data_IF_083845861597
#
_entry.id   IF_083845861597
#
_cell.length_a   1.000
_cell.length_b   1.000
_cell.length_c   1.000
_cell.angle_alpha   90.00
_cell.angle_beta   90.00
_cell.angle_gamma   90.00
#
_symmetry.space_group_name_H-M   'P 1'
#
loop_
_entity.id
_entity.type
_entity.pdbx_description
1 polymer ?
#
# COMPACT_ATOMS: atom_id res chain seq x y z
N UNK A 1 6.68 8.92 -18.48
CA UNK A 1 5.54 9.01 -18.47
C UNK A 1 4.18 9.13 -17.30
N UNK A 2 3.99 9.93 -15.92
CA UNK A 2 2.87 9.52 -15.31
C UNK A 2 1.54 9.85 -16.28
N UNK A 3 1.22 8.22 -16.69
CA UNK A 3 -0.41 8.39 -16.67
C UNK A 3 -1.27 9.33 -16.13
N UNK A 4 -2.01 9.22 -17.12
CA UNK A 4 -3.19 10.49 -17.19
C UNK A 4 -3.90 10.18 -16.07
N UNK A 5 -4.50 9.23 -16.07
CA UNK A 5 -5.22 8.40 -14.54
C UNK A 5 -5.12 8.97 -13.10
N UNK A 6 -3.15 8.40 -13.05
CA UNK A 6 -2.42 8.72 -11.76
C UNK A 6 -2.39 9.91 -11.62
N UNK A 7 -2.01 10.77 -12.83
CA UNK A 7 -1.78 12.42 -12.74
C UNK A 7 -3.28 12.93 -12.09
N UNK A 8 -4.44 12.62 -12.79
CA UNK A 8 -6.08 12.85 -12.18
C UNK A 8 -5.93 12.61 -10.99
N UNK A 9 -5.95 11.63 -9.67
CA UNK A 9 -5.96 11.32 -9.21
C UNK A 9 -6.12 12.08 -7.79
N UNK A 10 -6.98 12.54 -7.15
CA UNK A 10 -7.14 13.17 -5.87
C UNK A 10 -5.97 13.27 -4.76
N UNK A 11 -5.81 14.70 -4.54
CA UNK A 11 -4.80 15.05 -3.34
C UNK A 11 -5.82 14.26 -2.09
N UNK A 12 -5.30 12.93 -1.13
CA UNK A 12 -6.21 12.93 -0.27
C UNK A 12 -5.55 13.43 0.84
N UNK A 13 -4.37 13.72 1.71
CA UNK A 13 -3.55 13.83 2.47
C UNK A 13 -3.52 12.55 3.44
N UNK A 14 -3.57 12.81 4.78
CA UNK A 14 -3.96 12.00 5.65
C UNK A 14 -4.71 10.89 6.10
N UNK A 15 -4.84 9.69 5.94
CA UNK A 15 -5.77 8.36 6.41
C UNK A 15 -5.93 7.56 7.36
N UNK A 16 -6.21 6.72 7.27
CA UNK A 16 -6.35 5.49 8.87
C UNK A 16 -6.62 4.41 7.92
N UNK A 17 -6.09 3.57 7.79
CA UNK A 17 -6.65 1.75 7.63
C UNK A 17 -7.78 1.38 8.84
N UNK A 18 -8.92 1.08 8.22
CA UNK A 18 -10.24 0.74 8.37
C UNK A 18 -10.16 -0.57 9.14
N UNK A 19 -10.34 -0.80 10.50
CA UNK A 19 -10.43 -1.87 10.90
C UNK A 19 -12.02 -1.66 12.03
N UNK A 20 -12.58 -2.70 11.91
CA UNK A 20 -13.93 -2.52 13.17
C UNK A 20 -14.13 -2.61 14.34
N UNK A 21 -13.01 -3.26 14.92
CA UNK A 21 -12.70 -2.65 16.22
C UNK A 21 -12.58 -1.45 16.24
N UNK A 22 -12.06 -0.62 15.61
CA UNK A 22 -11.80 1.29 15.72
C UNK A 22 -13.16 2.01 15.05
N UNK A 23 -14.08 0.98 14.81
CA UNK A 23 -15.37 2.23 14.23
C UNK A 23 -15.43 3.23 14.67
N UNK A 24 -16.36 3.13 16.22
CA UNK A 24 -16.73 3.96 17.21
C UNK A 24 -16.03 4.98 17.05
N UNK A 25 -15.01 4.66 16.94
CA UNK A 25 -13.68 5.59 17.60
C UNK A 25 -13.24 6.36 16.17
N UNK A 26 -13.09 5.74 15.36
CA UNK A 26 -13.49 6.75 13.98
C UNK A 26 -14.63 7.31 13.61
N UNK A 27 -15.43 7.09 14.11
CA UNK A 27 -16.74 7.56 13.71
C UNK A 27 -16.76 8.98 14.81
N UNK A 28 -16.26 9.18 16.08
CA UNK A 28 -16.38 9.90 16.92
C UNK A 28 -15.28 11.04 16.41
N UNK A 29 -14.28 10.52 16.00
CA UNK A 29 -12.88 11.41 15.99
C UNK A 29 -12.72 11.55 13.99
N UNK A 30 -13.54 11.64 13.76
CA UNK A 30 -14.27 11.72 12.22
C UNK A 30 -13.26 12.95 11.11
N UNK A 31 -13.33 14.21 12.31
CA UNK A 31 -12.49 15.31 11.77
C UNK A 31 -11.12 15.52 11.58
N UNK A 32 -10.39 14.53 12.68
CA UNK A 32 -9.11 14.42 12.50
C UNK A 32 -8.48 12.83 11.29
N UNK A 33 -9.27 12.82 10.42
CA UNK A 33 -8.97 11.72 9.73
C UNK A 33 -9.48 12.37 8.23
N UNK A 34 -8.36 11.88 7.04
CA UNK A 34 -9.18 12.80 5.89
C UNK A 34 -9.42 11.59 4.54
N UNK A 35 -9.14 10.41 5.14
CA UNK A 35 -9.72 9.18 4.16
C UNK A 35 -9.84 7.65 4.73
N UNK A 36 -10.17 6.58 4.49
CA UNK A 36 -10.09 5.51 4.72
C UNK A 36 -9.98 3.97 3.82
N UNK A 37 -8.55 3.64 4.40
CA UNK A 37 -8.45 2.39 3.70
C UNK A 37 -10.01 0.99 3.91
N UNK A 38 -10.24 0.33 2.96
CA UNK A 38 -10.94 -1.15 3.15
C UNK A 38 -9.72 -2.11 2.59
N UNK A 39 -9.96 -3.07 3.36
CA UNK A 39 -9.56 -4.30 2.70
C UNK A 39 -10.50 -4.97 2.59
N UNK A 40 -10.51 -4.82 0.98
CA UNK A 40 -11.25 -4.82 0.10
C UNK A 40 -11.82 -6.46 0.00
N UNK A 41 -10.97 -7.77 0.29
CA UNK A 41 -11.33 -8.91 0.30
C UNK A 41 -12.84 -9.30 1.54
N UNK A 42 -12.73 -8.53 2.56
CA UNK A 42 -13.61 -8.68 3.68
C UNK A 42 -15.10 -8.43 3.35
N UNK A 43 -15.27 -7.26 1.83
CA UNK A 43 -16.48 -7.12 1.52
C UNK A 43 -17.34 -7.21 -0.08
N UNK A 44 -15.98 -8.29 -0.55
CA UNK A 44 -16.46 -8.56 -1.78
C UNK A 44 -17.57 -9.48 -2.51
N UNK A 45 -18.51 -10.09 -1.11
CA UNK A 45 -19.60 -10.60 -1.06
C UNK A 45 -20.76 -9.92 -1.07
N UNK A 46 -20.35 -8.77 -0.64
CA UNK A 46 -21.74 -7.56 -0.13
C UNK A 46 -21.19 -6.00 -0.23
N UNK A 47 -20.55 -5.87 -1.51
CA UNK A 47 -20.10 -4.39 -1.99
C UNK A 47 -21.04 -3.12 -1.42
N UNK A 48 -22.32 -3.70 -1.05
CA UNK A 48 -23.64 -2.63 -1.09
C UNK A 48 -24.11 -2.77 0.50
N UNK A 49 -23.08 -2.76 1.49
CA UNK A 49 -23.55 -3.27 3.05
C UNK A 49 -23.27 -1.61 3.33
N UNK A 50 -24.82 -1.92 4.56
CA UNK A 50 -25.05 -0.59 5.25
C UNK A 50 -23.95 -0.17 6.18
N UNK A 51 -22.84 -0.66 6.50
CA UNK A 51 -21.93 -0.37 6.79
C UNK A 51 -21.05 0.72 6.03
N UNK A 52 -20.67 -0.04 4.87
CA UNK A 52 -19.95 1.04 3.36
C UNK A 52 -20.59 2.01 3.18
N UNK A 53 -21.97 2.22 3.08
CA UNK A 53 -22.63 3.41 3.23
C UNK A 53 -22.16 4.34 4.18
N UNK A 54 -22.33 3.73 5.02
CA UNK A 54 -22.11 4.74 6.48
C UNK A 54 -20.66 5.61 6.63
N UNK A 55 -19.97 4.46 6.24
CA UNK A 55 -18.64 4.90 6.25
C UNK A 55 -18.14 6.29 4.68
N UNK A 56 -19.08 5.89 3.77
CA UNK A 56 -18.91 6.58 2.59
C UNK A 56 -19.55 8.13 2.93
N UNK A 57 -20.86 8.01 4.06
CA UNK A 57 -21.33 9.33 3.63
C UNK A 57 -20.36 10.22 4.61
N UNK A 58 -19.48 9.95 5.22
CA UNK A 58 -17.96 10.80 6.21
C UNK A 58 -16.90 10.40 5.63
N UNK A 59 -16.38 9.47 4.82
CA UNK A 59 -14.88 9.21 4.44
C UNK A 59 -14.97 9.61 2.67
N UNK A 60 -13.96 9.52 2.10
CA UNK A 60 -13.88 9.18 0.48
C UNK A 60 -13.09 7.62 1.42
N UNK A 61 -13.57 6.74 0.37
CA UNK A 61 -12.83 5.38 0.85
C UNK A 61 -11.93 4.70 -0.51
N UNK A 62 -10.43 4.17 -0.14
CA UNK A 62 -10.19 3.40 -0.91
C UNK A 62 -9.77 1.90 -0.72
N UNK A 63 -9.61 0.89 -1.54
CA UNK A 63 -9.89 -0.38 -1.56
C UNK A 63 -8.47 -0.82 -1.68
N UNK A 64 -7.91 -1.25 -0.60
CA UNK A 64 -6.87 -2.34 -0.92
C UNK A 64 -6.88 -3.77 -1.05
N UNK A 65 -6.75 -4.32 -1.93
CA UNK A 65 -6.86 -6.49 -1.89
C UNK A 65 -5.47 -6.99 -1.86
N UNK A 66 -6.35 -8.19 -1.15
CA UNK A 66 -5.06 -9.08 -0.52
C UNK A 66 -4.79 -10.17 -1.10
N UNK A 67 -5.77 -10.91 -2.10
CA UNK A 67 -5.85 -11.57 -3.03
C UNK A 67 -5.70 -11.86 -4.18
N UNK A 68 -4.85 -10.98 -5.07
CA UNK A 68 -4.84 -10.98 -6.85
C UNK A 68 -3.85 -11.98 -7.48
N UNK A 69 -2.84 -11.95 -5.82
CA UNK A 69 -1.81 -12.97 -6.81
C UNK A 69 -1.31 -11.99 -7.94
N UNK A 70 -1.06 -11.08 -8.11
CA UNK A 70 -0.25 -10.91 -9.51
C UNK A 70 0.28 -11.40 -10.33
N UNK A 71 1.62 -11.34 -9.44
CA UNK A 71 2.96 -12.24 -9.31
C UNK A 71 2.37 -14.17 -9.79
N UNK A 72 1.48 -14.53 -9.75
CA UNK A 72 1.03 -16.02 -10.23
C UNK A 72 1.37 -16.21 -11.58
N UNK A 73 2.01 -17.47 -12.00
CA UNK A 73 1.71 -18.27 -13.20
C UNK A 73 0.60 -18.59 -13.72
N UNK A 74 -0.06 -18.99 -12.94
CA UNK A 74 -1.06 -19.30 -13.09
C UNK A 74 -2.07 -18.41 -13.40
N UNK A 75 -3.08 -18.48 -14.34
CA UNK A 75 -4.12 -17.62 -15.11
C UNK A 75 -4.55 -16.14 -14.09
N UNK A 76 -4.76 -15.27 -15.08
CA UNK A 76 -6.03 -13.94 -14.00
C UNK A 76 -6.86 -14.56 -13.08
N UNK A 77 -7.42 -14.31 -12.44
CA UNK A 77 -8.90 -14.58 -11.50
C UNK A 77 -9.28 -13.35 -12.20
N UNK A 78 -10.05 -13.40 -13.13
CA UNK A 78 -10.89 -12.65 -13.23
C UNK A 78 -12.43 -12.11 -12.47
N UNK A 79 -12.84 -13.44 -11.97
CA UNK A 79 -14.01 -12.86 -10.81
C UNK A 79 -13.43 -12.58 -9.76
N UNK A 80 -12.51 -12.52 -9.15
CA UNK A 80 -11.93 -11.72 -8.11
C UNK A 80 -11.69 -10.11 -8.66
N UNK A 81 -11.19 -9.99 -9.02
CA UNK A 81 -10.76 -8.39 -9.99
C UNK A 81 -12.13 -8.15 -10.54
N UNK A 82 -13.32 -8.64 -11.06
CA UNK A 82 -14.17 -7.86 -11.23
C UNK A 82 -15.23 -7.81 -10.23
N UNK A 83 -15.11 -8.56 -8.99
CA UNK A 83 -15.58 -8.23 -7.48
C UNK A 83 -14.94 -6.94 -6.73
N UNK A 84 -13.37 -6.80 -7.02
CA UNK A 84 -12.94 -5.96 -6.38
C UNK A 84 -13.36 -4.37 -7.22
N UNK A 85 -13.68 -4.43 -8.35
CA UNK A 85 -14.15 -3.53 -9.45
C UNK A 85 -15.58 -3.24 -9.20
N UNK A 86 -16.67 -4.28 -8.53
CA UNK A 86 -17.75 -4.00 -7.91
C UNK A 86 -17.93 -3.01 -6.80
N UNK A 87 -17.12 -3.95 -5.70
CA UNK A 87 -17.04 -3.01 -4.82
C UNK A 87 -16.36 -1.72 -5.01
N UNK A 88 -15.29 -1.57 -6.03
CA UNK A 88 -14.71 -0.23 -5.48
C UNK A 88 -15.74 0.55 -6.09
N UNK A 89 -16.25 0.35 -7.43
CA UNK A 89 -17.77 1.33 -7.79
C UNK A 89 -18.96 1.45 -6.33
N UNK A 90 -19.49 0.43 -5.86
CA UNK A 90 -20.05 1.01 -5.06
C UNK A 90 -19.41 1.79 -3.86
N UNK A 91 -18.33 1.87 -3.63
CA UNK A 91 -17.08 2.43 -2.77
C UNK A 91 -17.02 4.04 -3.47
N UNK A 92 -17.07 3.95 -4.82
CA UNK A 92 -16.55 5.27 -5.54
C UNK A 92 -15.39 5.55 -4.74
N UNK A 93 -14.26 4.22 -5.07
CA UNK A 93 -12.72 4.82 -4.69
C UNK A 93 -11.83 5.40 -5.65
N UNK A 94 -11.42 6.25 -5.64
CA UNK A 94 -10.42 6.64 -6.22
C UNK A 94 -9.39 5.92 -7.01
N UNK A 95 -8.87 5.03 -6.48
CA UNK A 95 -8.15 4.01 -6.62
C UNK A 95 -8.53 2.37 -6.46
N UNK A 96 -7.86 1.61 -6.91
CA UNK A 96 -7.61 0.92 -5.91
C UNK A 96 -6.03 -0.60 -5.88
N UNK A 97 -5.42 -0.98 -5.08
CA UNK A 97 -4.81 -1.45 -4.65
C UNK A 97 -4.61 -3.05 -4.23
N UNK A 98 -3.40 -3.70 -5.01
CA UNK A 98 -3.37 -5.04 -4.17
C UNK A 98 -1.79 -5.12 -4.44
N UNK A 99 -1.03 -6.05 -3.65
CA UNK A 99 0.24 -6.93 -3.56
C UNK A 99 1.38 -7.16 -4.68
N UNK A 100 2.59 -6.80 -5.00
CA UNK A 100 3.24 -7.24 -5.42
C UNK A 100 3.91 -8.34 -5.30
N UNK A 101 2.90 -9.71 -5.01
CA UNK A 101 3.20 -10.65 -5.10
C UNK A 101 2.28 -11.89 -5.49
N UNK A 102 3.22 -13.51 -5.48
CA UNK A 102 1.74 -14.20 -5.24
C UNK A 102 1.37 -14.96 -4.13
N UNK A 103 -0.31 -15.02 -3.86
CA UNK A 103 -0.47 -15.90 -2.70
C UNK A 103 -1.17 -17.41 -3.05
N UNK A 104 -1.07 -17.31 -4.43
CA UNK A 104 -1.47 -18.90 -4.67
C UNK A 104 -0.62 -19.03 -5.80
N UNK A 105 -0.80 -20.49 -6.28
CA UNK A 105 -0.12 -20.82 -7.39
C UNK A 105 -0.78 -22.14 -7.60
N UNK A 106 -1.54 -22.84 -8.79
CA UNK A 106 -1.97 -23.79 -9.42
C UNK A 106 -3.47 -24.31 -8.47
N UNK A 107 -4.44 -23.15 -8.20
CA UNK A 107 -5.07 -23.52 -7.30
C UNK A 107 -4.58 -24.16 -5.68
N UNK A 108 -3.43 -24.03 -5.18
CA UNK A 108 -2.72 -24.13 -3.67
C UNK A 108 -2.73 -22.80 -3.04
N UNK A 109 -3.29 -22.47 -2.12
CA UNK A 109 -3.25 -21.16 -1.43
C UNK A 109 -2.19 -21.25 -0.38
N UNK A 110 -1.01 -19.89 -0.88
CA UNK A 110 0.41 -20.04 0.15
C UNK A 110 -0.23 -19.37 1.63
N UNK A 111 -1.21 -18.39 1.67
CA UNK A 111 -1.67 -18.36 3.05
C UNK A 111 -0.72 -17.29 3.94
N UNK A 112 0.26 -16.92 2.83
CA UNK A 112 1.70 -15.75 2.85
C UNK A 112 2.01 -14.97 1.82
N UNK A 113 2.33 -13.78 1.60
CA UNK A 113 2.74 -13.38 0.34
C UNK A 113 4.06 -13.84 -0.33
N UNK A 114 3.97 -14.07 -0.81
CA UNK A 114 5.55 -14.57 -1.90
C UNK A 114 6.09 -14.19 -2.52
N UNK A 115 6.93 -13.51 -2.70
CA UNK A 115 7.89 -12.67 -3.41
C UNK A 115 8.08 -12.94 -5.15
N UNK A 116 7.49 -12.39 -6.14
CA UNK A 116 8.19 -12.83 -6.90
C UNK A 116 9.81 -12.63 -7.70
N UNK A 117 10.27 -13.94 -8.49
CA UNK A 117 11.08 -13.70 -9.29
C UNK A 117 11.25 -12.99 -9.69
N UNK A 118 12.46 -11.85 -9.81
CA UNK A 118 12.86 -10.61 -9.90
C UNK A 118 14.11 -10.77 -11.23
N UNK A 119 13.40 -11.04 -12.58
CA UNK A 119 13.68 -11.21 -14.03
C UNK A 119 12.75 -10.38 -14.96
N UNK A 120 13.45 -9.68 -16.05
CA UNK A 120 12.71 -9.35 -17.17
C UNK A 120 11.44 -9.80 -17.71
N UNK A 121 11.60 -11.16 -17.90
CA UNK A 121 10.59 -11.68 -17.93
C UNK A 121 9.30 -11.94 -17.34
N UNK A 122 9.49 -12.12 -15.81
CA UNK A 122 8.22 -11.86 -14.86
C UNK A 122 8.29 -10.38 -14.85
N UNK A 123 8.89 -9.18 -15.06
CA UNK A 123 8.67 -7.94 -15.10
C UNK A 123 7.42 -7.57 -16.03
N UNK A 124 7.95 -7.89 -17.54
CA UNK A 124 7.03 -7.75 -18.62
C UNK A 124 5.90 -9.10 -18.10
N UNK A 125 5.63 -9.96 -17.44
CA UNK A 125 4.60 -10.63 -17.62
C UNK A 125 3.59 -10.13 -16.15
N UNK A 126 4.07 -9.43 -15.32
CA UNK A 126 3.39 -9.01 -14.01
C UNK A 126 2.56 -7.80 -14.69
N UNK A 127 3.33 -6.78 -15.47
CA UNK A 127 3.15 -5.61 -16.21
C UNK A 127 2.09 -5.90 -17.28
N UNK A 128 2.02 -7.09 -17.86
CA UNK A 128 0.91 -7.22 -18.81
C UNK A 128 -0.42 -7.91 -18.18
N UNK A 129 -0.43 -7.88 -16.87
CA UNK A 129 -1.49 -8.68 -15.99
C UNK A 129 -2.28 -7.38 -15.10
N UNK A 130 -1.12 -6.23 -14.66
CA UNK A 130 -1.29 -5.36 -13.89
C UNK A 130 -2.02 -4.72 -14.77
N UNK A 131 -1.97 -4.42 -15.92
CA UNK A 131 -2.72 -3.64 -17.33
C UNK A 131 -4.10 -4.04 -17.63
N UNK A 132 -4.22 -5.38 -17.54
CA UNK A 132 -5.04 -5.94 -17.76
C UNK A 132 -6.32 -5.96 -16.43
N UNK A 133 -5.98 -6.13 -15.18
CA UNK A 133 -6.04 -5.44 -13.73
C UNK A 133 -7.17 -4.60 -14.28
N UNK A 134 -6.01 -2.82 -14.25
CA UNK A 134 -6.40 -1.34 -14.35
C UNK A 134 -7.46 -1.48 -15.62
N UNK A 135 -7.58 -2.30 -16.61
CA UNK A 135 -8.61 -2.22 -17.43
C UNK A 135 -9.56 -2.45 -17.27
N UNK A 136 -10.05 -3.69 -16.96
CA UNK A 136 -10.96 -3.78 -15.72
C UNK A 136 -11.79 -3.30 -15.09
N UNK A 137 -11.10 -2.53 -14.15
CA UNK A 137 -11.51 -1.92 -13.03
C UNK A 137 -11.50 -0.39 -12.87
N UNK A 138 -11.17 -0.10 -14.35
CA UNK A 138 -11.80 1.09 -14.98
C UNK A 138 -11.18 2.26 -14.50
N UNK A 139 -10.59 2.31 -13.61
CA UNK A 139 -9.68 3.07 -12.54
C UNK A 139 -8.03 3.03 -11.80
N UNK A 140 -7.69 3.55 -11.70
CA UNK A 140 -6.56 3.37 -11.31
C UNK A 140 -5.90 2.66 -10.27
N UNK A 141 -4.96 1.78 -10.85
CA UNK A 141 -4.65 0.59 -10.05
C UNK A 141 -3.22 0.53 -9.15
N UNK A 142 -2.63 0.00 -8.03
CA UNK A 142 -1.25 0.56 -7.80
C UNK A 142 -0.73 -0.71 -6.79
N UNK A 143 -0.14 -1.01 -7.47
CA UNK A 143 1.22 -2.00 -7.01
C UNK A 143 2.03 -2.03 -5.35
N UNK A 144 1.81 -2.81 -4.69
CA UNK A 144 2.41 -2.40 -3.27
C UNK A 144 3.38 -3.38 -3.07
N UNK A 145 4.71 -2.79 -2.68
CA UNK A 145 5.67 -3.78 -2.50
C UNK A 145 5.65 -4.04 -0.87
N UNK A 146 6.09 -5.55 -0.99
CA UNK A 146 5.66 -6.74 0.30
C UNK A 146 7.06 -6.18 1.22
N UNK A 147 6.50 -7.09 2.80
CA UNK A 147 7.75 -7.38 3.51
C UNK A 147 7.83 -9.02 2.95
N UNK A 148 9.28 -9.52 2.85
CA UNK A 148 9.73 -10.71 2.36
C UNK A 148 10.59 -11.58 3.52
N UNK A 149 10.82 -13.12 3.66
CA UNK A 149 11.94 -13.56 4.64
C UNK A 149 12.46 -14.29 4.05
N UNK A 150 12.50 -14.63 2.67
CA UNK A 150 13.12 -15.59 1.19
C UNK A 150 13.65 -14.60 0.50
N UNK A 151 14.51 -14.12 0.27
CA UNK A 151 15.17 -13.65 -0.92
C UNK A 151 15.95 -14.32 -1.98
N UNK A 152 15.44 -14.55 -3.21
CA UNK A 152 15.33 -15.09 -4.21
C UNK A 152 16.67 -14.51 -4.75
N UNK A 153 18.13 -15.82 -5.49
CA UNK A 153 18.55 -14.89 -6.44
C UNK A 153 18.00 -14.45 -7.84
N UNK A 154 17.97 -13.34 -7.71
CA UNK A 154 17.38 -12.78 -9.15
C UNK A 154 18.68 -12.02 -9.91
N UNK A 155 17.88 -11.43 -10.89
CA UNK A 155 19.02 -10.72 -11.94
C UNK A 155 18.06 -9.23 -11.72
N UNK A 156 17.61 -9.16 -11.43
CA UNK A 156 17.38 -7.57 -10.96
C UNK A 156 16.98 -7.30 -9.24
N UNK A 157 17.60 -6.04 -9.08
CA UNK A 157 17.15 -5.53 -7.23
C UNK A 157 15.42 -5.13 -7.37
N UNK A 158 15.31 -5.16 -6.25
CA UNK A 158 13.88 -5.26 -6.50
C UNK A 158 13.09 -3.75 -7.23
N UNK A 159 13.67 -2.67 -6.46
CA UNK A 159 13.65 -1.17 -7.66
C UNK A 159 13.35 -1.16 -8.75
N UNK A 160 14.92 -1.96 -9.01
CA UNK A 160 14.78 -1.99 -10.77
C UNK A 160 13.80 -3.15 -11.67
N UNK A 161 12.98 -4.29 -10.50
CA UNK A 161 11.75 -4.75 -10.70
C UNK A 161 10.45 -4.01 -10.99
N UNK A 162 10.08 -3.34 -9.96
CA UNK A 162 8.95 -2.37 -9.98
C UNK A 162 9.41 -1.36 -10.73
N UNK A 163 10.23 -0.71 -11.41
CA UNK A 163 10.48 0.08 -12.63
C UNK A 163 10.12 -0.38 -14.11
N UNK A 164 10.73 -1.57 -14.13
CA UNK A 164 10.80 -1.82 -15.31
C UNK A 164 8.84 -2.33 -15.65
N UNK A 165 8.32 -2.76 -14.29
CA UNK A 165 6.55 -3.15 -14.57
C UNK A 165 6.22 -1.90 -14.50
N UNK A 166 6.60 -0.67 -14.20
CA UNK A 166 5.54 0.65 -14.58
C UNK A 166 6.15 1.37 -15.34
N UNK A 167 7.06 1.09 -15.88
CA UNK A 167 7.20 1.32 -17.40
C UNK A 167 6.78 0.80 -18.33
N UNK A 168 6.39 -0.67 -18.21
CA UNK A 168 5.34 -1.33 -19.03
C UNK A 168 4.05 -1.39 -18.82
N UNK A 169 3.03 -0.67 -17.64
CA UNK A 169 1.66 -0.50 -17.31
C UNK A 169 1.32 0.78 -17.39
N UNK A 170 0.08 1.43 -16.96
CA UNK A 170 -0.38 2.66 -16.65
C UNK A 170 -0.34 2.54 -15.17
N UNK A 171 -0.13 1.27 -14.17
CA UNK A 171 -0.28 1.38 -13.00
C UNK A 171 0.41 2.24 -12.33
N UNK A 172 -0.10 2.82 -10.83
CA UNK A 172 0.84 3.40 -9.64
C UNK A 172 1.48 2.51 -8.80
N UNK A 173 2.00 3.41 -7.77
CA UNK A 173 3.09 2.36 -6.85
C UNK A 173 2.13 3.07 -5.41
N UNK A 174 1.69 1.65 -4.84
CA UNK A 174 1.41 2.31 -2.72
C UNK A 174 2.96 1.22 -2.34
N UNK A 175 3.41 2.28 -2.13
CA UNK A 175 4.40 2.30 -1.34
C UNK A 175 4.73 2.03 0.49
N UNK A 176 4.63 0.95 0.74
CA UNK A 176 4.77 0.36 2.28
C UNK A 176 6.18 0.62 2.65
N UNK A 177 6.07 1.68 3.66
CA UNK A 177 7.54 1.79 4.06
C UNK A 177 7.81 1.71 5.23
N UNK A 178 7.05 0.36 6.02
CA UNK A 178 7.15 -0.49 7.19
C UNK A 178 8.42 -1.32 6.11
N UNK A 179 7.04 -1.96 5.53
CA UNK A 179 7.99 -3.35 4.83
C UNK A 179 8.70 -2.97 3.84
N UNK A 180 9.34 -1.79 3.46
CA UNK A 180 10.65 -0.97 3.15
C UNK A 180 11.47 -1.41 4.21
N UNK A 181 11.16 -0.44 4.92
CA UNK A 181 12.11 -0.65 6.72
C UNK A 181 12.07 -2.20 7.14
N UNK A 182 11.00 -2.74 7.37
CA UNK A 182 11.81 -4.18 7.66
C UNK A 182 12.51 -5.19 6.65
N UNK A 183 12.17 -5.28 5.40
CA UNK A 183 12.88 -5.81 4.48
C UNK A 183 14.63 -5.29 4.50
N UNK A 184 14.70 -3.51 4.72
CA UNK A 184 16.30 -3.22 4.47
C UNK A 184 16.85 -3.70 6.06
N UNK A 185 16.09 -3.82 7.00
CA UNK A 185 16.50 -4.18 8.41
C UNK A 185 16.64 -5.97 8.56
N UNK A 186 15.71 -6.75 7.24
CA UNK A 186 16.35 -8.54 7.30
C UNK A 186 17.25 -8.82 6.59
N UNK A 187 17.02 -7.84 5.11
CA UNK A 187 18.01 -8.25 4.64
C UNK A 187 19.77 -7.69 4.51
N UNK A 188 19.39 -6.54 4.90
CA UNK A 188 21.03 -5.68 5.37
C UNK A 188 21.01 -4.49 4.19
N UNK A 189 20.65 -4.17 3.16
CA UNK A 189 20.62 -3.42 2.82
C UNK A 189 20.00 -1.97 2.84
N UNK A 190 20.73 -0.64 2.15
CA UNK A 190 20.12 0.67 2.56
C UNK A 190 18.56 1.10 2.06
N UNK A 191 17.78 1.38 3.21
CA UNK A 191 16.10 1.71 2.59
C UNK A 191 16.18 3.52 1.76
N UNK A 192 17.31 3.86 2.17
CA UNK A 192 17.40 5.19 1.06
C UNK A 192 18.01 5.16 -0.02
N UNK A 193 18.79 4.34 -0.25
CA UNK A 193 19.29 4.21 -1.64
C UNK A 193 17.84 3.18 -2.19
N UNK A 194 17.54 2.22 -1.91
CA UNK A 194 16.17 1.76 -2.28
C UNK A 194 15.34 2.69 -3.12
N UNK A 195 14.98 3.89 -2.16
CA UNK A 195 14.02 4.66 -2.30
C UNK A 195 13.88 5.49 -3.18
N UNK A 196 15.41 6.20 -3.40
CA UNK A 196 16.19 6.70 -4.37
C UNK A 196 16.17 6.17 -5.73
N UNK A 197 15.96 4.83 -5.88
CA UNK A 197 16.20 3.92 -7.18
C UNK A 197 14.65 3.98 -7.35
N UNK A 198 13.76 4.27 -6.93
CA UNK A 198 11.94 3.84 -7.74
C UNK A 198 11.65 5.11 -8.13
N UNK A 199 10.78 5.02 -9.27
CA UNK A 199 10.32 5.97 -10.25
C UNK A 199 9.37 6.71 -9.09
N UNK A 200 9.42 7.75 -8.35
CA UNK A 200 9.04 8.51 -7.43
C UNK A 200 7.61 8.56 -7.74
N UNK A 201 7.49 9.20 -9.23
CA UNK A 201 6.16 10.41 -9.87
C UNK A 201 4.89 8.94 -10.15
N UNK A 202 5.37 7.71 -9.42
CA UNK A 202 4.68 6.54 -9.70
C UNK A 202 3.84 6.35 -8.56
N UNK A 203 4.24 6.68 -7.26
CA UNK A 203 4.14 6.96 -5.89
C UNK A 203 2.58 7.81 -5.57
N UNK A 204 1.64 6.96 -5.67
CA UNK A 204 0.27 7.56 -5.26
C UNK A 204 -0.05 7.68 -3.83
N UNK A 205 0.12 6.23 -3.60
CA UNK A 205 0.14 6.21 -1.75
C UNK A 205 1.02 5.77 -0.85
N UNK A 206 1.12 6.24 0.31
CA UNK A 206 2.38 5.34 1.33
C UNK A 206 1.47 4.92 2.22
N UNK A 207 2.03 3.82 2.68
CA UNK A 207 2.19 3.30 4.44
C UNK A 207 2.55 3.36 5.54
N UNK A 208 1.86 3.73 6.35
CA UNK A 208 2.98 3.78 7.78
C UNK A 208 2.16 2.80 8.78
N UNK A 209 3.61 1.91 9.16
CA UNK A 209 2.69 0.99 10.31
C UNK A 209 4.00 1.10 11.20
N UNK A 210 4.20 0.06 12.31
CA UNK A 210 4.84 -0.22 13.48
C UNK A 210 5.26 -1.43 13.02
N UNK A 211 6.93 -1.55 13.11
CA UNK A 211 7.40 -2.95 13.54
C UNK A 211 8.06 -2.92 14.66
N UNK A 212 7.50 -4.24 15.20
CA UNK A 212 8.65 -4.52 16.55
C UNK A 212 9.15 -6.04 16.16
N UNK A 213 10.78 -5.49 16.29
CA UNK A 213 11.43 -6.86 16.57
C UNK A 213 10.74 -8.26 17.26
N UNK A 214 11.48 -9.15 16.65
CA UNK A 214 10.95 -10.41 17.69
C UNK A 214 11.49 -10.18 19.08
N UNK A 215 11.21 -10.72 19.91
CA UNK A 215 12.14 -10.79 21.52
C UNK A 215 12.86 -11.81 21.25
N UNK A 216 13.54 -12.10 20.55
CA UNK A 216 14.74 -13.41 20.57
C UNK A 216 15.69 -12.73 19.76
N UNK A 217 17.07 -13.45 20.13
CA UNK A 217 18.16 -13.16 19.62
C UNK A 217 18.39 -13.21 17.68
N UNK A 218 17.33 -13.84 16.95
CA UNK A 218 17.51 -13.57 15.64
C UNK A 218 17.68 -11.90 15.25
N UNK A 219 16.93 -11.40 15.70
CA UNK A 219 16.96 -9.97 15.22
C UNK A 219 15.91 -9.95 14.16
N UNK A 220 14.89 -10.79 13.72
CA UNK A 220 14.14 -10.61 12.69
C UNK A 220 13.08 -9.86 12.62
N UNK A 221 12.55 -9.15 11.85
CA UNK A 221 11.61 -8.14 12.34
C UNK A 221 10.21 -8.77 11.34
N UNK A 222 9.44 -9.63 12.21
CA UNK A 222 8.24 -9.57 11.30
C UNK A 222 7.10 -8.48 11.01
N UNK A 223 6.62 -8.68 10.19
CA UNK A 223 5.68 -7.83 9.22
C UNK A 223 4.36 -7.63 9.85
N UNK A 224 3.95 -6.96 11.17
CA UNK A 224 3.17 -7.00 12.38
C UNK A 224 2.11 -6.15 12.45
N UNK A 225 2.26 -5.36 11.54
CA UNK A 225 1.24 -3.60 11.51
C UNK A 225 1.39 -3.60 13.11
N UNK A 226 1.85 -3.27 13.80
CA UNK A 226 1.50 -3.70 15.59
C UNK A 226 2.48 -2.45 16.24
N UNK A 227 1.71 -1.71 17.37
CA UNK A 227 2.22 -0.97 17.97
C UNK A 227 2.18 0.65 17.16
N UNK A 228 3.02 1.26 17.67
CA UNK A 228 3.55 2.82 17.20
C UNK A 228 4.07 2.82 15.95
N UNK A 229 3.76 3.46 15.39
CA UNK A 229 4.23 3.60 13.95
C UNK A 229 6.37 4.36 13.99
N UNK A 230 6.94 3.55 13.32
CA UNK A 230 8.09 3.44 13.44
C UNK A 230 9.00 4.78 13.43
N UNK A 231 10.03 5.37 14.38
CA UNK A 231 10.56 6.42 14.35
C UNK A 231 11.60 6.26 12.52
N UNK A 232 11.95 4.87 11.71
CA UNK A 232 12.85 5.01 10.61
C UNK A 232 11.52 5.08 9.94
N UNK A 233 10.27 4.85 10.02
CA UNK A 233 9.18 5.03 9.22
C UNK A 233 8.76 5.98 8.79
N UNK A 234 8.84 7.14 9.38
CA UNK A 234 8.66 8.16 9.76
C UNK A 234 9.36 9.27 8.99
N UNK A 235 11.14 9.12 9.28
CA UNK A 235 12.34 9.17 8.37
C UNK A 235 12.71 8.95 7.17
N UNK A 236 11.90 7.38 6.47
CA UNK A 236 11.58 7.33 4.79
C UNK A 236 10.60 8.32 4.40
N UNK A 237 9.44 8.85 5.24
CA UNK A 237 8.22 9.03 4.77
C UNK A 237 8.83 10.75 4.53
N UNK A 238 9.87 11.37 5.77
CA UNK A 238 10.30 12.77 5.57
C UNK A 238 11.52 12.54 4.21
N UNK A 239 12.06 11.31 3.99
CA UNK A 239 13.09 11.08 2.70
C UNK A 239 12.18 11.49 1.63
N UNK A 240 11.03 10.75 1.01
CA UNK A 240 10.06 10.68 0.25
C UNK A 240 9.45 12.31 -0.42
N UNK A 241 9.15 12.61 0.81
CA UNK A 241 8.53 13.76 0.82
C UNK A 241 9.11 15.20 0.46
N UNK A 242 10.60 15.36 0.55
CA UNK A 242 11.81 16.24 0.38
C UNK A 242 12.03 15.77 -1.70
N UNK A 243 11.61 14.57 -2.48
CA UNK A 243 11.89 14.24 -3.27
C UNK A 243 10.95 14.42 -4.31
N UNK A 244 9.33 13.66 -3.79
CA UNK A 244 8.27 13.54 -4.12
C UNK A 244 7.16 13.54 -3.27
N UNK A 245 5.92 14.53 -3.66
CA UNK A 245 4.68 14.98 -2.37
C UNK A 245 4.14 13.69 -3.09
N UNK A 246 3.89 12.96 -2.18
CA UNK A 246 2.76 11.82 -2.44
C UNK A 246 1.38 12.38 -1.88
N UNK A 247 0.53 12.21 -3.27
CA UNK A 247 -1.23 12.32 -2.95
C UNK A 247 -1.89 11.90 -1.29
N UNK A 248 -1.35 9.95 -0.93
CA UNK A 248 -1.57 9.95 0.20
C UNK A 248 -1.06 9.36 1.27
N UNK A 249 -1.34 9.39 2.15
CA UNK A 249 -0.72 8.50 3.17
C UNK A 249 -1.38 8.24 4.30
N UNK A 250 -1.52 6.75 4.44
CA UNK A 250 -2.04 6.28 5.50
C UNK A 250 -1.35 5.35 6.76
N UNK A 251 -1.54 5.53 8.15
CA UNK A 251 -1.57 4.56 8.97
C UNK A 251 -1.98 3.63 9.01
N UNK A 252 -1.40 2.84 9.41
CA UNK A 252 -1.50 1.45 9.43
C UNK A 252 -1.63 0.82 10.89
N UNK A 253 -2.64 0.29 11.35
CA UNK A 253 -2.14 -0.60 12.68
C UNK A 253 -3.63 -1.85 12.33
N UNK A 254 -2.91 -2.88 12.53
CA UNK A 254 -3.57 -4.31 12.72
C UNK A 254 -3.82 -4.57 13.56
N UNK A 255 -3.15 -4.56 14.70
CA UNK A 255 -3.53 -5.18 15.95
C UNK A 255 -2.56 -3.80 16.94
N UNK A 256 -2.80 -4.93 18.06
CA UNK A 256 -2.40 -3.91 19.56
C UNK A 256 -2.95 -2.39 19.56
N UNK A 257 -4.12 -2.55 19.22
CA UNK A 257 -4.81 -1.25 19.08
C UNK A 257 -4.31 -0.68 20.09
N UNK A 258 -4.80 1.14 20.58
CA UNK A 258 -4.14 1.94 21.55
C UNK A 258 -5.14 2.06 22.40
N UNK A 259 -5.88 2.04 23.72
CA UNK A 259 -6.95 2.18 24.29
C UNK A 259 -7.19 3.69 24.32
N UNK A 260 -6.61 4.59 24.15
CA UNK A 260 -6.53 6.26 23.47
C UNK A 260 -6.52 6.38 22.10
N UNK A 261 -7.57 6.22 21.20
CA UNK A 261 -7.58 6.43 20.34
C UNK A 261 -6.91 8.17 19.96
N UNK A 262 -6.76 8.80 20.79
CA UNK A 262 -5.06 9.77 20.69
C UNK A 262 -4.27 9.38 20.08
N UNK A 263 -3.88 7.93 20.60
CA UNK A 263 -2.17 7.65 20.02
C UNK A 263 -2.59 7.64 19.05
N UNK A 264 -3.60 7.33 17.69
CA UNK A 264 -3.68 7.37 16.36
C UNK A 264 -3.47 8.53 16.14
N UNK A 265 -4.45 9.06 16.66
CA UNK A 265 -4.60 10.65 15.87
C UNK A 265 -3.37 11.60 15.84
N UNK A 266 -2.40 11.65 17.10
CA UNK A 266 -1.04 11.65 17.09
C UNK A 266 -0.55 11.35 15.72
N UNK A 267 -0.44 10.41 15.51
CA UNK A 267 0.35 9.65 14.54
C UNK A 267 -0.08 10.27 13.06
N UNK A 268 -1.56 10.34 12.76
CA UNK A 268 -2.00 11.21 11.70
C UNK A 268 -1.60 12.72 11.90
N UNK A 269 -1.32 13.32 12.77
CA UNK A 269 -1.11 14.22 12.72
C UNK A 269 0.32 14.77 12.87
N UNK A 270 1.32 13.77 12.71
CA UNK A 270 2.87 13.86 12.50
C UNK A 270 3.12 13.26 11.26
N UNK A 271 2.24 12.51 11.04
CA UNK A 271 2.36 12.05 9.13
C UNK A 271 1.52 13.40 8.55
N UNK A 272 0.72 14.72 8.89
CA UNK A 272 0.61 15.38 8.60
C UNK A 272 1.50 16.77 8.49
N UNK A 273 2.22 16.84 9.74
CA UNK A 273 3.87 17.26 9.67
C UNK A 273 4.68 16.94 8.66
N UNK A 274 5.12 15.83 8.77
CA UNK A 274 6.00 15.16 7.53
C UNK A 274 5.71 15.82 5.98
N UNK A 275 4.87 15.67 5.15
CA UNK A 275 3.50 15.80 4.63
C UNK A 275 4.04 17.68 4.59
N UNK A 276 3.59 18.13 4.97
CA UNK A 276 3.49 19.58 4.82
C UNK A 276 4.93 20.23 5.05
N UNK A 277 6.21 19.69 5.79
CA UNK A 277 7.42 19.92 5.62
C UNK A 277 7.88 19.69 4.01
N UNK A 278 7.44 18.64 3.55
CA UNK A 278 7.68 17.96 2.12
C UNK A 278 7.64 19.32 1.25
N UNK A 279 6.05 19.78 1.06
CA UNK A 279 5.75 20.41 0.05
C UNK A 279 6.56 21.82 0.09
N UNK A 280 6.94 22.44 1.41
CA UNK A 280 7.28 23.73 1.60
C UNK A 280 8.68 23.77 0.77
N UNK A 281 9.77 22.28 0.84
CA UNK A 281 11.14 22.15 0.61
C UNK A 281 11.03 22.04 -1.02
N UNK A 282 9.86 21.68 -1.86
CA UNK A 282 9.97 21.20 -3.07
C UNK A 282 9.82 22.50 -4.14
N UNK A 283 8.79 23.72 -3.65
CA UNK A 283 8.37 24.77 -3.75
C UNK A 283 9.66 26.15 -3.80
N UNK A 284 10.62 25.30 -3.37
CA UNK A 284 12.13 25.85 -3.08
C UNK A 284 13.15 25.81 -3.91
N UNK A 285 12.85 24.60 -5.10
CA UNK A 285 14.24 24.58 -5.72
C UNK A 285 13.44 24.70 -7.25
#
# INVERSE_FOLDING_TARGET
MIPAALAAAPELGVGLGYREELHDAILTHRDHIGWLEIVADRYLDRPGQQLLRTLRESFVLVTHGLEMSIGSYAPLDTDYVDAVAALADAVDAPWASDHLCFTREEGVELHELAPVLRTPERAKAVAARAQRVQERLGRPFLLENISYYVDFPSEMSEPEFITAILEACDCGLLLDLNNLAVNAANHGFDAYAYLDALPLERVVQVHLAGNTPRPDDSGLRPDRHNGPVADEVFALLEHLERRHHVKAAMVERDQDFPADFRELTGELDRTRACLAAGAVGSAAR
#
